data_IF_354563836053
#
_entry.id   IF_354563836053
#
_cell.length_a   1.000
_cell.length_b   1.000
_cell.length_c   1.000
_cell.angle_alpha   90.00
_cell.angle_beta   90.00
_cell.angle_gamma   90.00
#
_symmetry.space_group_name_H-M   'P 1'
#
loop_
_entity.id
_entity.type
_entity.pdbx_description
1 polymer ?
#
# COMPACT_ATOMS: atom_id res chain seq x y z
N UNK A 1 -17.67 -18.22 -17.20
CA UNK A 1 -18.18 -19.01 -15.91
C UNK A 1 -16.90 -18.34 -14.83
N UNK A 2 -17.58 -17.62 -13.66
CA UNK A 2 -17.23 -16.62 -12.79
C UNK A 2 -16.80 -18.26 -11.41
N UNK A 3 -15.08 -17.85 -11.36
CA UNK A 3 -14.90 -18.55 -10.24
C UNK A 3 -15.44 -18.61 -8.80
N UNK A 4 -16.14 -19.51 -8.25
CA UNK A 4 -17.27 -19.34 -7.06
C UNK A 4 -16.65 -19.08 -5.96
N UNK A 5 -14.98 -19.51 -6.04
CA UNK A 5 -14.54 -18.94 -5.23
C UNK A 5 -14.62 -17.56 -4.53
N UNK A 6 -14.27 -16.18 -5.95
CA UNK A 6 -14.38 -15.26 -5.88
C UNK A 6 -15.56 -14.93 -5.84
N UNK A 7 -17.07 -15.39 -6.13
CA UNK A 7 -18.12 -15.24 -5.98
C UNK A 7 -18.49 -15.13 -4.67
N UNK A 8 -18.08 -16.10 -3.87
CA UNK A 8 -18.50 -16.03 -2.45
C UNK A 8 -17.35 -14.61 -1.70
N UNK A 9 -16.58 -14.48 -2.22
CA UNK A 9 -15.68 -12.93 -1.70
C UNK A 9 -16.65 -12.11 -1.75
N UNK A 10 -17.54 -11.56 -2.97
CA UNK A 10 -18.13 -10.70 -3.36
C UNK A 10 -18.75 -10.38 -2.21
N UNK A 11 -19.76 -11.15 -1.34
CA UNK A 11 -20.72 -11.55 -0.32
C UNK A 11 -20.39 -10.89 0.97
N UNK A 12 -18.89 -10.49 1.57
CA UNK A 12 -18.83 -10.47 2.53
C UNK A 12 -17.45 -8.83 2.43
N UNK A 13 -18.42 -8.52 2.79
CA UNK A 13 -17.80 -6.59 3.23
C UNK A 13 -16.98 -6.79 3.96
N UNK A 14 -16.00 -5.92 4.16
CA UNK A 14 -14.67 -6.13 4.93
C UNK A 14 -15.09 -5.03 6.38
N UNK A 15 -14.98 -5.91 7.41
CA UNK A 15 -15.32 -5.30 8.50
C UNK A 15 -14.79 -4.12 9.07
N UNK A 16 -13.70 -3.54 8.08
CA UNK A 16 -13.26 -2.32 8.37
C UNK A 16 -13.55 -1.29 7.39
N UNK A 17 -14.28 -1.65 6.61
CA UNK A 17 -14.77 -0.57 5.61
C UNK A 17 -16.37 -0.31 5.93
N UNK A 18 -17.16 -1.24 6.78
CA UNK A 18 -18.02 -1.16 7.49
C UNK A 18 -18.26 0.01 8.70
N UNK A 19 -16.76 -0.50 9.38
CA UNK A 19 -16.78 0.67 10.19
C UNK A 19 -16.97 1.76 10.05
N UNK A 20 -15.79 1.66 8.88
CA UNK A 20 -15.73 3.35 8.20
C UNK A 20 -16.96 3.99 7.53
N UNK A 21 -17.65 3.20 6.99
CA UNK A 21 -18.79 3.36 6.62
C UNK A 21 -20.18 4.18 7.45
N UNK A 22 -20.32 3.26 8.65
CA UNK A 22 -20.95 3.68 9.61
C UNK A 22 -20.41 5.02 10.60
N UNK A 23 -19.05 4.89 10.39
CA UNK A 23 -18.65 6.47 11.50
C UNK A 23 -18.87 7.38 10.03
N UNK A 24 -18.83 7.61 9.52
CA UNK A 24 -19.02 8.38 8.44
C UNK A 24 -20.30 9.01 8.14
N UNK A 25 -21.39 8.07 7.95
CA UNK A 25 -22.79 8.62 7.87
C UNK A 25 -23.37 8.65 9.17
N UNK A 26 -23.45 10.49 9.01
CA UNK A 26 -23.86 11.08 10.16
C UNK A 26 -25.12 10.99 10.72
N UNK A 27 -26.10 10.48 9.64
CA UNK A 27 -27.48 9.89 10.21
C UNK A 27 -27.43 8.94 11.02
N UNK A 28 -26.77 7.99 11.07
CA UNK A 28 -26.44 7.34 12.48
C UNK A 28 -25.86 7.37 13.70
N UNK A 29 -25.37 9.00 13.85
CA UNK A 29 -25.22 9.62 14.76
C UNK A 29 -25.77 11.16 15.00
N UNK A 30 -26.98 10.74 15.39
CA UNK A 30 -27.99 12.46 15.09
C UNK A 30 -27.35 13.28 16.45
N UNK A 31 -26.93 12.53 17.47
CA UNK A 31 -26.38 12.98 18.73
C UNK A 31 -25.07 13.57 19.06
N UNK A 32 -24.05 13.24 17.40
CA UNK A 32 -22.94 14.02 17.38
C UNK A 32 -22.66 14.97 15.93
N UNK A 33 -21.63 15.95 16.30
CA UNK A 33 -21.15 16.62 15.59
C UNK A 33 -19.95 15.90 14.40
N UNK A 34 -20.13 16.32 13.31
CA UNK A 34 -18.92 15.33 12.93
C UNK A 34 -17.25 15.95 13.17
N UNK A 35 -17.24 17.05 14.01
CA UNK A 35 -16.30 16.97 14.80
C UNK A 35 -15.89 16.47 16.03
N UNK A 36 -16.93 15.64 16.65
CA UNK A 36 -17.33 14.55 17.79
C UNK A 36 -16.96 13.33 17.27
N UNK A 37 -16.75 12.66 16.44
CA UNK A 37 -16.33 11.72 15.19
C UNK A 37 -15.02 11.71 15.56
N UNK A 38 -14.70 10.64 16.10
CA UNK A 38 -12.76 10.24 15.92
C UNK A 38 -12.51 8.84 15.35
N UNK A 39 -12.39 8.96 13.64
CA UNK A 39 -12.47 7.66 12.75
C UNK A 39 -11.08 7.09 12.94
N UNK A 40 -10.53 5.77 14.07
CA UNK A 40 -9.62 4.84 14.00
C UNK A 40 -9.77 3.70 12.58
N UNK A 41 -10.86 3.26 12.38
CA UNK A 41 -10.99 2.82 11.40
C UNK A 41 -9.84 1.93 9.95
N UNK A 42 -9.43 3.22 9.44
CA UNK A 42 -8.86 3.72 7.86
C UNK A 42 -7.60 3.93 8.41
N UNK A 43 -6.39 3.65 8.06
CA UNK A 43 -4.93 4.39 8.15
C UNK A 43 -4.79 5.25 7.35
N UNK A 44 -5.91 6.24 6.89
CA UNK A 44 -5.31 7.41 5.88
C UNK A 44 -4.59 8.54 6.19
N UNK A 45 -3.06 8.72 5.95
CA UNK A 45 -2.80 9.97 6.67
C UNK A 45 -3.47 11.10 6.71
N UNK A 46 -3.08 11.68 7.54
CA UNK A 46 -4.31 12.83 8.43
C UNK A 46 -3.29 14.39 8.34
N UNK A 47 -2.22 14.01 7.41
CA UNK A 47 -1.08 15.57 7.51
C UNK A 47 -1.07 15.55 5.61
N UNK A 48 -0.88 16.66 5.33
CA UNK A 48 -0.67 17.02 4.08
C UNK A 48 0.61 16.47 3.32
N UNK A 49 0.77 15.79 2.68
CA UNK A 49 2.60 15.88 1.79
C UNK A 49 3.46 16.88 1.77
N UNK A 50 4.69 17.07 2.23
CA UNK A 50 5.80 17.82 2.21
C UNK A 50 5.81 18.64 1.03
N UNK A 51 5.86 20.02 0.64
CA UNK A 51 5.70 20.52 -0.57
C UNK A 51 6.89 20.39 -1.63
N UNK A 52 7.79 20.39 -1.14
CA UNK A 52 8.49 19.33 -1.82
C UNK A 52 8.38 18.46 -2.63
N UNK A 53 7.43 17.20 -2.07
CA UNK A 53 6.92 15.98 -3.02
C UNK A 53 6.72 16.04 -4.12
N UNK A 54 5.28 17.42 -4.39
CA UNK A 54 4.61 17.79 -4.67
C UNK A 54 5.50 18.19 -5.81
N UNK A 55 6.88 19.23 -5.98
CA UNK A 55 7.08 20.32 -6.67
C UNK A 55 8.08 19.40 -7.30
N UNK A 56 8.98 18.23 -7.20
CA UNK A 56 9.36 16.70 -7.38
C UNK A 56 8.59 16.31 -8.39
N UNK A 57 7.34 15.44 -8.27
CA UNK A 57 6.84 15.77 -9.08
C UNK A 57 6.39 16.28 -10.74
N UNK A 58 6.05 17.26 -10.37
CA UNK A 58 5.72 18.64 -10.87
C UNK A 58 7.00 18.29 -12.35
N UNK A 59 8.35 18.58 -11.65
CA UNK A 59 9.54 18.58 -12.47
C UNK A 59 9.67 17.72 -12.99
N UNK A 60 9.73 16.54 -12.36
CA UNK A 60 9.72 15.51 -13.45
C UNK A 60 8.65 15.15 -14.80
N UNK A 61 7.72 15.67 -14.41
CA UNK A 61 6.75 15.87 -15.46
C UNK A 61 6.88 17.09 -16.52
N UNK A 62 7.45 17.76 -16.38
CA UNK A 62 7.83 18.90 -17.08
C UNK A 62 9.08 18.93 -17.51
N UNK A 63 10.31 18.27 -17.21
CA UNK A 63 11.59 17.72 -17.52
C UNK A 63 11.87 16.34 -17.87
N UNK A 64 10.91 15.67 -18.05
CA UNK A 64 11.20 14.40 -18.15
C UNK A 64 11.23 13.94 -19.61
N UNK A 65 11.97 13.49 -20.52
CA UNK A 65 11.48 12.13 -21.17
C UNK A 65 10.02 11.73 -21.34
N UNK A 66 9.27 11.87 -22.33
CA UNK A 66 7.56 11.26 -21.96
C UNK A 66 7.73 9.93 -22.00
N UNK A 67 8.83 9.35 -23.14
CA UNK A 67 8.52 8.10 -23.41
C UNK A 67 9.08 7.35 -21.89
N UNK A 68 9.84 7.77 -21.06
CA UNK A 68 10.73 7.38 -20.23
C UNK A 68 9.33 7.34 -18.63
N UNK A 69 8.79 8.59 -18.53
CA UNK A 69 7.61 9.27 -17.42
C UNK A 69 6.22 8.60 -17.61
N UNK A 70 6.09 7.99 -18.90
CA UNK A 70 5.11 7.58 -19.24
C UNK A 70 5.20 6.03 -19.58
N UNK A 71 6.11 5.66 -20.09
CA UNK A 71 6.26 3.92 -20.62
C UNK A 71 6.25 2.81 -19.73
N UNK A 72 6.48 1.96 -20.12
CA UNK A 72 6.87 0.81 -19.22
C UNK A 72 7.89 0.91 -18.72
N UNK A 73 8.12 0.62 -17.07
CA UNK A 73 9.05 0.60 -16.59
C UNK A 73 9.77 -0.85 -15.93
N UNK A 74 10.93 -0.93 -16.57
CA UNK A 74 11.52 -2.20 -16.09
C UNK A 74 10.47 -3.16 -15.19
N UNK A 75 10.62 -4.88 -14.82
CA UNK A 75 9.82 -5.30 -14.14
C UNK A 75 10.64 -5.55 -12.80
N UNK A 76 11.79 -5.24 -12.67
CA UNK A 76 11.94 -5.06 -10.87
C UNK A 76 11.64 -3.51 -10.71
N UNK A 77 11.46 -2.65 -11.75
CA UNK A 77 11.35 -1.54 -11.30
C UNK A 77 12.72 -0.83 -11.41
N UNK A 78 12.56 0.57 -11.88
CA UNK A 78 13.33 1.50 -12.42
C UNK A 78 14.87 1.38 -11.34
N UNK A 79 16.34 1.01 -12.25
CA UNK A 79 17.20 0.88 -11.74
C UNK A 79 17.51 1.86 -11.18
N UNK A 80 17.79 3.24 -11.04
CA UNK A 80 18.03 4.21 -10.54
C UNK A 80 17.21 4.68 -9.26
N UNK A 81 16.14 4.31 -9.23
CA UNK A 81 15.01 4.71 -7.87
C UNK A 81 15.58 2.99 -6.79
N UNK A 82 15.58 1.94 -7.41
CA UNK A 82 16.30 0.64 -6.59
C UNK A 82 17.26 1.35 -5.68
N UNK A 83 18.07 1.70 -6.89
CA UNK A 83 20.26 2.02 -5.98
C UNK A 83 19.43 2.38 -5.15
N UNK A 84 18.56 4.08 -5.17
CA UNK A 84 18.57 5.25 -4.14
C UNK A 84 17.81 4.44 -2.99
N UNK A 85 17.35 3.76 -2.98
CA UNK A 85 16.55 2.80 -2.04
C UNK A 85 17.50 2.06 -1.05
N UNK A 86 17.49 1.31 -1.87
CA UNK A 86 18.88 0.31 -1.25
C UNK A 86 19.91 1.54 -0.35
N UNK A 87 20.76 2.45 -0.54
CA UNK A 87 21.48 3.42 -0.69
C UNK A 87 20.60 4.00 0.77
N UNK A 88 19.24 4.37 1.29
CA UNK A 88 18.51 4.74 2.11
C UNK A 88 18.43 4.01 3.11
N UNK A 89 18.22 2.83 2.92
CA UNK A 89 18.08 1.46 3.93
C UNK A 89 19.63 1.32 4.44
N UNK A 90 20.74 1.74 3.92
CA UNK A 90 21.70 1.04 4.02
C UNK A 90 22.18 2.64 5.09
N UNK A 91 21.68 3.75 4.74
CA UNK A 91 22.33 4.82 5.97
C UNK A 91 21.26 4.30 7.15
N UNK A 92 20.21 4.29 6.67
CA UNK A 92 19.26 4.56 7.70
C UNK A 92 19.13 3.11 9.23
N UNK A 93 19.72 1.98 8.54
CA UNK A 93 19.37 1.16 8.94
C UNK A 93 20.80 0.22 9.09
N UNK A 94 21.76 0.83 8.90
CA UNK A 94 22.94 -0.14 8.73
C UNK A 94 23.34 -1.35 7.79
N UNK A 95 22.18 -1.49 6.89
CA UNK A 95 21.95 -2.72 6.03
C UNK A 95 23.36 -2.27 4.66
N UNK A 96 23.18 -3.38 4.29
CA UNK A 96 23.95 -3.80 2.78
C UNK A 96 23.77 -3.75 1.59
N UNK A 97 22.43 -3.36 1.52
CA UNK A 97 21.59 -3.60 0.12
C UNK A 97 22.41 -2.88 -0.39
N UNK A 98 21.90 -3.52 -1.85
CA UNK A 98 22.29 -3.04 -3.72
C UNK A 98 21.14 -3.18 -4.18
N UNK A 99 20.48 -2.28 -4.93
CA UNK A 99 19.64 -1.90 -5.88
C UNK A 99 19.23 -4.08 -6.49
N UNK A 100 19.94 -4.72 -6.49
CA UNK A 100 19.64 -6.13 -6.66
C UNK A 100 18.56 -7.08 -5.38
N UNK A 101 18.43 -6.30 -4.17
CA UNK A 101 17.64 -6.39 -3.13
C UNK A 101 16.77 -6.14 -3.11
N UNK A 102 16.55 -5.07 -3.88
CA UNK A 102 15.54 -3.73 -4.23
C UNK A 102 14.33 -4.51 -5.10
N UNK A 103 12.83 -5.05 -4.91
CA UNK A 103 11.92 -5.22 -5.73
C UNK A 103 10.41 -4.47 -5.69
N UNK A 104 10.40 -3.56 -6.70
CA UNK A 104 9.08 -2.89 -6.64
C UNK A 104 8.05 -3.18 -6.65
N UNK A 105 6.85 -2.87 -6.06
CA UNK A 105 5.98 -3.16 -6.41
C UNK A 105 4.09 -2.82 -6.31
N UNK A 106 3.45 -2.48 -6.81
CA UNK A 106 2.32 -1.78 -6.49
C UNK A 106 1.79 -1.86 -4.94
N UNK A 107 2.42 -1.14 -4.28
CA UNK A 107 2.05 -0.72 -2.94
C UNK A 107 2.56 -2.20 -1.68
N UNK A 108 1.74 -1.77 -0.16
CA UNK A 108 2.50 -2.91 0.33
C UNK A 108 1.12 -4.07 -0.08
N UNK A 109 -0.02 -4.31 -0.50
CA UNK A 109 -0.41 -5.53 -0.99
C UNK A 109 0.03 -6.26 -1.86
N UNK A 110 0.73 -5.48 -2.91
CA UNK A 110 1.62 -6.36 -3.89
C UNK A 110 2.94 -6.76 -3.33
N UNK A 111 3.42 -6.44 -2.25
CA UNK A 111 4.90 -6.84 -1.46
C UNK A 111 4.49 -7.89 -1.13
N UNK A 112 3.43 -7.67 -0.43
CA UNK A 112 2.86 -8.78 0.60
C UNK A 112 2.70 -10.07 -0.05
N UNK A 113 1.73 -9.64 -1.61
CA UNK A 113 0.92 -11.26 -2.12
C UNK A 113 2.02 -11.83 -2.78
N UNK A 114 3.51 -11.14 -3.47
CA UNK A 114 4.72 -11.75 -3.66
C UNK A 114 5.83 -12.57 -2.48
N UNK A 115 6.02 -11.96 -1.65
CA UNK A 115 5.99 -12.46 -0.43
C UNK A 115 5.74 -13.78 0.09
N UNK A 116 4.43 -14.17 -0.04
CA UNK A 116 3.82 -15.13 0.73
C UNK A 116 3.90 -16.35 -0.95
N UNK A 117 3.68 -15.57 -1.78
CA UNK A 117 4.03 -16.66 -3.00
C UNK A 117 5.21 -17.29 -2.75
N UNK A 118 6.35 -16.64 -2.25
CA UNK A 118 7.59 -17.52 -2.63
C UNK A 118 8.04 -18.13 -1.37
N UNK A 119 7.25 -17.85 0.00
CA UNK A 119 7.55 -18.61 0.98
C UNK A 119 6.49 -19.44 1.48
N UNK A 120 5.49 -19.92 0.71
CA UNK A 120 4.46 -20.69 1.16
C UNK A 120 3.70 -21.74 -0.51
N UNK A 121 3.37 -22.76 0.72
CA UNK A 121 2.85 -23.61 -0.59
C UNK A 121 1.42 -24.17 -0.38
N UNK A 122 0.90 -24.97 -1.12
CA UNK A 122 -0.56 -25.36 -0.98
C UNK A 122 -0.97 -26.20 0.23
N UNK A 123 -1.64 -25.84 0.59
CA UNK A 123 -1.15 -26.54 2.38
C UNK A 123 -0.86 -25.80 3.95
N UNK A 124 0.14 -24.51 3.52
CA UNK A 124 0.41 -24.11 4.47
C UNK A 124 -0.64 -23.53 5.11
N UNK A 125 -0.56 -23.19 6.56
CA UNK A 125 -1.40 -22.68 7.26
C UNK A 125 -0.81 -21.31 8.05
N UNK A 126 -1.54 -20.49 8.19
CA UNK A 126 -1.15 -18.95 9.44
C UNK A 126 -1.60 -19.99 10.50
N UNK A 127 -0.53 -19.65 11.74
CA UNK A 127 -0.78 -20.21 13.15
C UNK A 127 -1.59 -19.21 13.26
N UNK A 128 -2.90 -19.52 13.68
CA UNK A 128 -3.74 -18.48 14.55
C UNK A 128 -3.53 -18.53 16.10
N UNK A 129 -3.18 -17.31 16.68
CA UNK A 129 -2.38 -16.92 17.74
C UNK A 129 -3.99 -17.39 18.58
N UNK A 130 -3.95 -18.60 19.33
CA UNK A 130 -4.75 -18.76 20.50
C UNK A 130 -4.89 -17.38 20.76
N UNK A 131 -6.09 -16.91 21.24
CA UNK A 131 -6.19 -15.88 22.32
C UNK A 131 -6.34 -16.86 23.42
N UNK A 132 -5.38 -16.44 24.45
CA UNK A 132 -5.35 -16.92 26.11
C UNK A 132 -6.94 -15.66 26.35
#
# INVERSE_FOLDING_TARGET
>A
MINETYKSMLSGKSVIRELNEYANDITRHPHLKPEDIFDYSLGNPSVPVPEAFNARIKALLDSGDPMLVHGYSPSLGIPAAREKIAASLNRRFGMRYTMDDIFMTSGAAGALAHAFRLVTQPGDEDRKRTRL
#
